data_IF_502478287485
#
_entry.id   IF_502478287485
#
_cell.length_a   1.000
_cell.length_b   1.000
_cell.length_c   1.000
_cell.angle_alpha   90.00
_cell.angle_beta   90.00
_cell.angle_gamma   90.00
#
_symmetry.space_group_name_H-M   'P 1'
#
loop_
_entity.id
_entity.type
_entity.pdbx_description
1 polymer ?
#
# COMPACT_ATOMS: atom_id res chain seq x y z
N UNK A 1 35.10 5.49 -41.87
CA UNK A 1 33.81 4.84 -42.55
C UNK A 1 33.48 4.55 -41.00
N UNK A 2 31.71 4.91 -40.95
CA UNK A 2 31.07 4.49 -40.02
C UNK A 2 31.05 3.27 -39.68
N UNK A 3 30.96 2.64 -37.88
CA UNK A 3 30.54 1.40 -37.39
C UNK A 3 29.46 1.59 -37.08
N UNK A 4 28.41 0.66 -37.42
CA UNK A 4 27.30 0.11 -37.00
C UNK A 4 27.55 -1.06 -36.22
N UNK A 5 26.57 -1.61 -35.11
CA UNK A 5 26.46 -2.87 -34.36
C UNK A 5 25.51 -2.84 -33.40
N UNK A 6 24.78 -4.04 -33.36
CA UNK A 6 23.63 -4.30 -31.91
C UNK A 6 24.23 -4.05 -30.67
N UNK A 7 23.98 -3.57 -29.45
CA UNK A 7 24.39 -3.61 -28.49
C UNK A 7 23.52 -2.85 -27.28
N UNK A 8 23.78 -3.22 -26.22
CA UNK A 8 22.78 -2.96 -25.16
C UNK A 8 23.12 -1.21 -24.76
N UNK A 9 21.97 -0.50 -24.05
CA UNK A 9 22.14 0.85 -23.14
C UNK A 9 23.37 0.51 -22.80
N UNK A 10 24.13 -1.15 -21.54
CA UNK A 10 25.05 -0.69 -20.92
C UNK A 10 25.89 -0.66 -21.39
N UNK A 11 26.27 -1.59 -22.64
CA UNK A 11 27.83 -1.13 -23.58
C UNK A 11 27.69 -0.02 -23.91
N UNK A 12 26.22 0.57 -24.51
CA UNK A 12 26.79 2.30 -24.95
C UNK A 12 27.23 3.37 -23.81
N UNK A 13 26.57 3.33 -22.68
CA UNK A 13 26.79 3.80 -21.20
C UNK A 13 29.18 3.58 -21.12
N UNK A 14 28.53 2.25 -21.35
CA UNK A 14 30.38 1.85 -21.17
C UNK A 14 31.40 2.29 -21.79
N UNK A 15 30.64 2.18 -23.38
CA UNK A 15 31.55 2.93 -24.35
C UNK A 15 31.68 4.96 -23.93
N UNK A 16 30.70 5.25 -23.89
CA UNK A 16 30.35 6.92 -23.82
C UNK A 16 31.47 7.25 -22.58
N UNK A 17 31.02 6.35 -21.41
CA UNK A 17 32.28 6.67 -20.33
C UNK A 17 33.34 6.27 -20.43
N UNK A 18 34.17 5.57 -21.66
CA UNK A 18 35.41 5.29 -21.57
C UNK A 18 35.93 6.16 -22.64
N UNK A 19 35.55 6.70 -23.75
CA UNK A 19 35.40 8.10 -24.21
C UNK A 19 35.61 9.06 -23.30
N UNK A 20 36.60 9.24 -23.06
CA UNK A 20 36.89 10.61 -22.15
C UNK A 20 36.41 12.13 -23.30
N UNK A 21 35.58 12.67 -23.03
CA UNK A 21 34.94 13.95 -23.36
C UNK A 21 36.13 15.22 -22.59
N UNK A 22 37.33 15.40 -23.62
CA UNK A 22 37.50 16.78 -23.13
C UNK A 22 36.64 17.85 -22.39
N UNK A 23 35.55 18.23 -22.37
CA UNK A 23 34.61 18.75 -22.12
C UNK A 23 33.81 17.88 -20.93
N UNK A 24 33.72 18.28 -19.51
CA UNK A 24 33.00 17.40 -18.40
C UNK A 24 31.07 17.84 -19.10
N UNK A 25 30.81 16.89 -18.63
CA UNK A 25 29.16 16.31 -18.95
C UNK A 25 28.51 17.36 -17.97
N UNK A 26 27.40 18.61 -18.71
CA UNK A 26 26.74 19.35 -17.29
C UNK A 26 26.42 19.07 -16.83
N UNK A 27 25.92 19.45 -15.30
CA UNK A 27 25.32 19.36 -14.48
C UNK A 27 23.73 19.63 -14.50
N UNK A 28 22.62 18.61 -14.53
CA UNK A 28 21.69 19.25 -14.32
C UNK A 28 21.08 18.93 -13.29
N UNK A 29 20.28 19.67 -12.26
CA UNK A 29 19.75 19.58 -11.61
C UNK A 29 17.77 20.59 -11.19
N UNK A 30 16.71 19.57 -10.89
CA UNK A 30 15.31 19.60 -10.92
C UNK A 30 14.64 18.96 -11.94
N UNK A 31 13.28 19.17 -12.24
CA UNK A 31 12.78 18.17 -12.98
C UNK A 31 12.73 18.25 -14.47
N UNK A 32 11.99 16.90 -14.82
CA UNK A 32 11.61 17.37 -16.16
C UNK A 32 9.72 17.37 -16.48
N UNK A 33 9.15 18.16 -15.26
CA UNK A 33 7.86 18.27 -15.53
C UNK A 33 7.66 19.86 -15.69
N UNK A 34 6.48 19.96 -16.50
CA UNK A 34 5.56 18.97 -17.02
C UNK A 34 6.04 18.75 -18.31
N UNK A 35 6.16 17.44 -19.18
CA UNK A 35 6.44 17.09 -19.68
C UNK A 35 5.32 17.64 -20.87
N UNK A 36 5.78 18.10 -22.07
CA UNK A 36 5.11 18.05 -23.55
C UNK A 36 5.98 17.79 -24.59
N UNK A 37 5.06 17.31 -25.33
CA UNK A 37 5.86 16.65 -26.55
C UNK A 37 5.80 17.30 -28.21
N UNK A 38 4.78 18.63 -27.99
CA UNK A 38 4.66 19.50 -29.10
C UNK A 38 4.62 21.17 -28.52
N UNK A 39 4.85 22.05 -29.39
CA UNK A 39 4.69 23.32 -29.05
C UNK A 39 3.42 23.84 -29.97
N UNK A 40 2.16 24.77 -29.08
CA UNK A 40 3.26 25.73 -27.64
C UNK A 40 2.82 24.56 -26.05
N UNK A 41 3.51 24.50 -25.31
CA UNK A 41 3.86 23.76 -24.29
C UNK A 41 2.30 24.42 -23.23
N UNK A 42 1.63 25.13 -23.52
CA UNK A 42 0.37 25.45 -22.95
C UNK A 42 -0.44 24.49 -23.47
N UNK A 43 -0.34 24.08 -24.85
CA UNK A 43 -1.79 23.69 -25.17
C UNK A 43 -1.48 22.04 -25.32
N UNK A 44 -0.14 21.26 -25.33
CA UNK A 44 0.53 20.10 -25.42
C UNK A 44 1.15 20.00 -24.34
N UNK A 45 0.64 20.43 -22.67
CA UNK A 45 1.15 19.42 -21.73
C UNK A 45 0.33 18.59 -21.28
N UNK A 46 1.49 17.23 -20.67
CA UNK A 46 0.44 16.02 -20.51
C UNK A 46 0.29 16.32 -18.80
N UNK A 47 -0.37 17.31 -18.36
CA UNK A 47 -0.75 17.49 -17.05
C UNK A 47 -2.22 16.84 -16.59
N UNK A 48 -2.52 16.39 -17.36
CA UNK A 48 -4.43 15.42 -17.59
C UNK A 48 -3.60 14.07 -16.56
N UNK A 49 -2.76 13.84 -17.07
CA UNK A 49 -2.45 12.14 -16.42
C UNK A 49 -1.92 12.45 -14.72
N UNK A 50 -2.21 13.69 -14.03
CA UNK A 50 -2.11 14.24 -12.44
C UNK A 50 -3.40 13.24 -11.94
N UNK A 51 -4.53 13.86 -12.55
CA UNK A 51 -5.75 13.58 -11.60
C UNK A 51 -6.84 12.65 -12.25
N UNK A 52 -6.82 11.91 -14.02
CA UNK A 52 -7.04 11.57 -14.30
C UNK A 52 -7.61 9.94 -13.83
N UNK A 53 -8.56 9.67 -13.50
CA UNK A 53 -9.17 8.69 -12.84
C UNK A 53 -8.61 8.59 -11.81
N UNK A 54 -9.00 9.56 -10.78
CA UNK A 54 -8.39 9.38 -9.01
C UNK A 54 -8.90 7.93 -8.24
N UNK A 55 -10.07 7.20 -8.49
CA UNK A 55 -10.34 6.50 -8.01
C UNK A 55 -9.38 5.48 -7.94
N UNK A 56 -8.72 4.97 -9.53
CA UNK A 56 -7.82 3.99 -9.87
C UNK A 56 -6.20 4.59 -9.32
N UNK A 57 -6.35 5.75 -8.95
CA UNK A 57 -5.21 5.86 -8.28
C UNK A 57 -5.15 5.90 -6.91
N UNK A 58 -6.04 5.87 -5.93
CA UNK A 58 -6.79 5.82 -4.94
C UNK A 58 -6.20 4.09 -4.20
N UNK A 59 -7.29 3.54 -5.23
CA UNK A 59 -6.58 2.17 -5.03
C UNK A 59 -5.11 1.45 -5.51
N UNK A 60 -4.47 2.26 -6.20
CA UNK A 60 -3.08 1.64 -6.60
C UNK A 60 -2.42 1.99 -5.19
N UNK A 61 -2.02 3.05 -4.13
CA UNK A 61 -1.61 3.85 -3.69
C UNK A 61 -2.08 3.15 -2.42
N UNK A 62 -3.06 2.86 -2.31
CA UNK A 62 -3.67 1.89 -0.88
C UNK A 62 -2.99 0.68 -1.09
N UNK A 63 -2.83 -0.36 -2.36
CA UNK A 63 -2.75 -1.31 -2.31
C UNK A 63 -0.85 -1.27 -2.34
N UNK A 64 -0.06 -0.45 -2.66
CA UNK A 64 1.02 -0.24 -2.78
C UNK A 64 1.62 0.13 -1.25
N UNK A 65 0.86 0.99 -0.74
CA UNK A 65 1.46 1.62 0.94
C UNK A 65 0.77 0.07 1.79
N UNK A 66 -0.08 -1.11 1.47
CA UNK A 66 -0.13 -1.95 2.37
C UNK A 66 1.01 -3.21 2.16
N UNK A 67 1.60 -3.18 1.11
CA UNK A 67 2.21 -4.14 0.38
C UNK A 67 3.68 -3.77 1.20
N UNK A 68 4.19 -2.25 1.31
CA UNK A 68 5.30 -2.06 1.74
C UNK A 68 5.00 -2.45 3.57
N UNK A 69 4.03 -1.77 4.27
CA UNK A 69 3.98 -2.33 5.14
C UNK A 69 3.96 -3.75 5.83
N UNK A 70 3.50 -4.52 5.03
CA UNK A 70 3.28 -5.89 5.42
C UNK A 70 4.63 -6.60 4.75
N UNK A 71 5.27 -5.85 4.00
CA UNK A 71 6.86 -6.29 3.60
C UNK A 71 7.85 -5.87 5.09
N UNK A 72 7.43 -4.75 5.18
CA UNK A 72 8.38 -4.25 6.51
C UNK A 72 8.03 -4.68 7.88
N UNK A 73 6.73 -5.10 8.12
CA UNK A 73 6.36 -6.38 9.43
C UNK A 73 6.61 -7.21 9.24
N UNK A 74 6.83 -8.22 7.86
CA UNK A 74 7.06 -9.42 7.66
C UNK A 74 8.66 -9.95 7.60
N UNK A 75 9.44 -8.77 7.78
CA UNK A 75 11.09 -8.80 8.07
C UNK A 75 11.11 -8.40 9.18
N UNK A 76 10.40 -7.86 10.31
CA UNK A 76 10.43 -7.75 11.54
C UNK A 76 10.35 -9.10 12.26
N UNK A 77 9.42 -9.85 12.02
CA UNK A 77 9.01 -11.04 12.96
C UNK A 77 10.29 -12.39 12.80
N UNK A 78 10.74 -13.02 13.82
CA UNK A 78 11.82 -13.49 13.86
C UNK A 78 11.50 -15.01 13.45
N UNK A 79 11.97 -15.99 12.81
CA UNK A 79 11.24 -17.03 12.05
C UNK A 79 10.85 -16.92 11.01
N UNK A 80 10.82 -16.20 9.93
CA UNK A 80 9.75 -15.57 9.10
C UNK A 80 10.02 -17.12 8.25
N UNK A 81 9.37 -17.64 7.74
CA UNK A 81 9.21 -19.24 7.17
C UNK A 81 9.10 -18.46 5.00
N UNK A 82 10.08 -19.50 4.66
CA UNK A 82 10.08 -19.34 3.16
C UNK A 82 8.67 -19.02 2.69
N UNK A 83 7.34 -19.47 3.13
CA UNK A 83 6.15 -19.30 2.80
C UNK A 83 5.55 -17.49 3.22
N UNK A 84 6.33 -16.75 3.74
CA UNK A 84 5.61 -15.83 4.61
C UNK A 84 6.57 -14.64 3.50
N UNK A 85 7.65 -15.33 3.34
CA UNK A 85 8.71 -14.16 1.67
C UNK A 85 7.77 -14.51 0.33
N UNK A 86 7.16 -16.11 0.45
CA UNK A 86 6.70 -16.44 -0.76
C UNK A 86 5.22 -15.27 -0.85
N UNK A 87 4.71 -15.21 0.29
CA UNK A 87 2.99 -14.59 0.14
C UNK A 87 3.19 -12.92 0.00
N UNK A 88 4.00 -12.49 0.92
CA UNK A 88 4.83 -10.72 0.72
C UNK A 88 5.33 -10.47 -0.39
N UNK A 89 6.05 -11.59 -1.44
CA UNK A 89 6.17 -10.87 -2.85
C UNK A 89 5.50 -11.49 -3.34
N UNK A 90 4.20 -12.03 -3.13
CA UNK A 90 2.80 -12.31 -3.99
C UNK A 90 2.04 -11.27 -3.61
N UNK A 91 1.73 -10.59 -2.55
CA UNK A 91 0.86 -9.41 -2.00
C UNK A 91 1.73 -8.08 -3.09
N UNK A 92 3.08 -8.11 -3.16
CA UNK A 92 3.89 -6.62 -3.64
C UNK A 92 3.89 -7.15 -4.95
N UNK A 93 3.50 -7.74 -5.88
CA UNK A 93 3.49 -8.24 -7.04
C UNK A 93 2.83 -7.67 -7.64
N UNK A 94 1.13 -8.27 -7.21
CA UNK A 94 0.32 -7.67 -7.36
C UNK A 94 -0.53 -6.53 -7.09
N UNK A 95 -0.02 -5.78 -5.77
CA UNK A 95 0.01 -4.15 -5.33
C UNK A 95 0.65 -3.30 -6.46
N UNK A 96 1.64 -3.67 -6.84
CA UNK A 96 2.93 -2.73 -7.62
C UNK A 96 2.32 -2.87 -9.23
N UNK A 97 1.58 -3.61 -9.44
CA UNK A 97 1.40 -3.52 -11.02
C UNK A 97 1.04 -2.10 -11.69
N UNK A 98 0.10 -1.83 -10.51
CA UNK A 98 -1.12 -0.09 -10.80
C UNK A 98 0.19 0.52 -11.10
N UNK A 99 1.32 0.58 -10.25
CA UNK A 99 2.49 1.64 -10.51
C UNK A 99 3.20 1.67 -12.06
N UNK A 100 2.60 0.59 -13.33
CA UNK A 100 2.93 0.84 -14.57
C UNK A 100 2.17 2.64 -15.29
N UNK A 101 3.27 2.91 -16.02
CA UNK A 101 2.93 4.04 -16.31
C UNK A 101 1.59 4.38 -16.99
N UNK A 102 1.16 3.78 -17.29
CA UNK A 102 -0.04 3.82 -18.10
C UNK A 102 -1.46 3.27 -16.98
N UNK A 103 -1.36 2.65 -15.87
CA UNK A 103 -2.21 2.27 -15.02
C UNK A 103 -2.34 3.50 -13.88
N UNK A 104 -0.65 3.85 -12.99
CA UNK A 104 -1.26 4.91 -12.32
C UNK A 104 -1.28 6.45 -12.63
N UNK A 105 -1.12 6.56 -13.97
CA UNK A 105 -1.04 7.61 -14.97
C UNK A 105 -2.92 7.72 -15.21
N UNK A 106 -3.46 7.00 -15.32
CA UNK A 106 -5.03 6.49 -16.01
C UNK A 106 -4.82 6.87 -17.49
N UNK A 107 -4.10 6.30 -18.08
CA UNK A 107 -3.93 7.04 -19.95
C UNK A 107 -4.00 5.45 -20.41
N UNK A 108 -4.63 4.62 -19.77
CA UNK A 108 -5.04 3.39 -20.75
C UNK A 108 -6.28 3.28 -20.37
N UNK A 109 -7.31 2.44 -21.53
CA UNK A 109 -8.16 2.09 -21.76
C UNK A 109 -9.28 1.56 -20.29
N UNK A 110 -10.56 2.31 -20.22
CA UNK A 110 -11.18 2.04 -19.37
C UNK A 110 -11.12 0.29 -18.74
N UNK A 111 -11.37 -0.73 -19.78
CA UNK A 111 -10.99 -2.03 -19.70
C UNK A 111 -10.09 -2.01 -19.16
N UNK A 112 -8.78 -2.10 -19.13
CA UNK A 112 -7.60 -1.93 -18.84
C UNK A 112 -7.72 -1.58 -17.02
N UNK A 113 -8.00 -0.20 -17.20
CA UNK A 113 -7.97 0.03 -15.80
C UNK A 113 -8.48 -0.37 -15.04
N UNK A 114 -10.24 -1.13 -15.16
CA UNK A 114 -10.84 -1.64 -14.49
C UNK A 114 -10.12 -2.66 -13.75
N UNK A 115 -9.23 -3.34 -14.87
CA UNK A 115 -8.25 -4.88 -14.53
C UNK A 115 -7.24 -4.10 -13.30
N UNK A 116 -6.33 -2.97 -13.79
CA UNK A 116 -5.61 -2.75 -12.49
C UNK A 116 -6.32 -2.23 -11.43
N UNK A 117 -7.45 -2.27 -11.06
CA UNK A 117 -8.47 -1.56 -9.90
C UNK A 117 -8.80 -2.99 -9.22
N UNK A 118 -8.99 -3.82 -10.02
CA UNK A 118 -9.01 -5.39 -9.61
C UNK A 118 -7.94 -5.64 -8.73
N UNK A 119 -7.05 -5.98 -9.55
CA UNK A 119 -5.35 -6.24 -9.03
C UNK A 119 -4.77 -5.48 -8.03
N UNK A 120 -5.45 -3.72 -8.02
CA UNK A 120 -4.80 -3.29 -6.68
C UNK A 120 -5.93 -3.91 -5.69
N UNK A 121 -6.88 -4.08 -5.86
CA UNK A 121 -7.92 -4.33 -4.70
C UNK A 121 -7.41 -6.08 -4.33
N UNK A 122 -7.06 -6.43 -4.75
CA UNK A 122 -6.31 -8.01 -4.96
C UNK A 122 -5.25 -8.09 -4.36
N UNK A 123 -4.34 -7.03 -4.79
CA UNK A 123 -2.87 -6.73 -3.81
C UNK A 123 -2.96 -5.96 -2.27
N UNK A 124 -3.69 -5.54 -2.45
CA UNK A 124 -3.97 -4.99 -0.94
C UNK A 124 -5.07 -5.49 0.02
N UNK A 125 -5.37 -6.75 -0.38
CA UNK A 125 -6.14 -8.16 0.21
C UNK A 125 -5.17 -9.03 0.44
N UNK A 126 -4.37 -9.21 0.34
CA UNK A 126 -3.10 -9.91 0.28
C UNK A 126 -2.11 -9.60 1.38
N UNK A 127 -1.48 -8.68 1.03
CA UNK A 127 -0.60 -7.59 1.79
C UNK A 127 -1.36 -7.48 3.45
N UNK A 128 -2.82 -7.19 3.24
CA UNK A 128 -3.47 -7.34 4.51
C UNK A 128 -3.46 -8.41 5.29
N UNK A 129 -3.60 -9.74 4.73
CA UNK A 129 -2.95 -11.20 5.22
C UNK A 129 -1.95 -11.23 5.82
N UNK A 130 -0.96 -11.11 4.49
CA UNK A 130 0.18 -10.84 5.35
C UNK A 130 0.77 -10.41 6.70
N UNK A 131 0.35 -9.31 6.95
CA UNK A 131 0.15 -8.27 8.07
C UNK A 131 -0.38 -8.99 9.37
N UNK A 132 -1.46 -9.59 8.87
CA UNK A 132 -1.76 -10.34 9.83
C UNK A 132 -1.68 -11.70 10.30
N UNK A 133 -0.93 -12.42 9.66
CA UNK A 133 -0.18 -13.42 10.08
C UNK A 133 0.90 -13.14 10.86
N UNK A 134 2.19 -11.84 10.08
CA UNK A 134 3.28 -11.75 10.83
C UNK A 134 2.90 -11.08 12.04
N UNK A 135 1.78 -10.33 12.32
CA UNK A 135 1.49 -9.75 13.62
C UNK A 135 1.04 -10.63 14.62
N UNK A 136 0.18 -11.52 14.47
CA UNK A 136 -0.12 -12.84 15.23
C UNK A 136 1.15 -13.65 15.56
N UNK A 137 2.23 -13.92 14.66
CA UNK A 137 3.83 -14.39 14.63
C UNK A 137 4.42 -13.60 15.63
N UNK A 138 4.39 -12.30 15.89
CA UNK A 138 4.92 -11.40 16.71
C UNK A 138 4.40 -11.53 17.68
N UNK A 139 3.41 -11.43 18.01
CA UNK A 139 2.57 -11.69 19.47
C UNK A 139 2.34 -12.67 20.01
N UNK A 140 2.73 -13.89 19.46
CA UNK A 140 2.38 -15.44 19.54
C UNK A 140 1.09 -15.51 19.73
N UNK A 141 -0.23 -15.47 19.11
CA UNK A 141 -1.09 -15.64 19.25
C UNK A 141 -1.77 -16.04 17.77
N UNK A 142 -2.88 -16.74 17.91
CA UNK A 142 -4.11 -17.34 16.80
C UNK A 142 -4.29 -16.09 16.19
N UNK A 143 -4.17 -16.33 14.55
CA UNK A 143 -5.57 -15.37 13.66
C UNK A 143 -6.37 -16.00 13.39
N UNK A 144 -8.14 -15.25 14.23
CA UNK A 144 -9.25 -16.05 14.11
C UNK A 144 -9.49 -16.24 12.37
N UNK A 145 -10.39 -17.36 12.42
CA UNK A 145 -10.83 -17.50 11.13
C UNK A 145 -11.35 -16.70 10.17
N UNK A 146 -11.84 -15.56 10.53
CA UNK A 146 -12.47 -14.54 9.80
C UNK A 146 -11.04 -13.89 9.01
N UNK A 147 -9.92 -13.88 8.78
CA UNK A 147 -9.11 -13.64 8.29
C UNK A 147 -8.35 -14.38 6.93
N UNK A 148 -9.10 -15.64 7.08
CA UNK A 148 -9.29 -16.55 5.61
C UNK A 148 -10.11 -15.71 4.63
N UNK A 149 -8.68 -14.90 3.78
CA UNK A 149 -9.07 -14.47 2.63
C UNK A 149 -8.66 -15.21 1.21
N UNK A 150 -10.31 -16.06 1.83
CA UNK A 150 -10.19 -17.60 0.33
C UNK A 150 -10.15 -16.84 -1.16
N UNK A 151 -9.98 -17.34 -1.73
CA UNK A 151 -8.86 -16.61 -3.13
C UNK A 151 -10.46 -16.74 -4.00
N UNK A 152 -11.51 -17.10 -3.70
CA UNK A 152 -12.17 -18.05 -4.67
C UNK A 152 -13.99 -16.79 -4.86
N UNK A 153 -14.17 -16.01 -4.23
CA UNK A 153 -15.72 -15.59 -4.64
C UNK A 153 -15.21 -13.67 -5.20
N UNK A 154 -15.56 -13.44 -5.85
CA UNK A 154 -15.19 -12.25 -6.94
C UNK A 154 -15.51 -11.39 -5.33
N UNK A 155 -14.35 -10.15 -5.69
CA UNK A 155 -14.94 -9.03 -4.30
C UNK A 155 -16.11 -8.60 -4.77
N UNK A 156 -16.75 -8.82 -3.76
CA UNK A 156 -18.49 -8.55 -3.66
C UNK A 156 -18.28 -6.86 -2.70
N UNK A 157 -17.61 -5.73 -3.02
CA UNK A 157 -18.18 -4.39 -2.46
C UNK A 157 -17.69 -4.62 -1.52
N UNK A 158 -17.08 -3.04 -1.06
CA UNK A 158 -17.73 -1.96 -0.01
C UNK A 158 -17.56 -3.00 1.89
N UNK A 159 -16.46 -3.20 1.90
CA UNK A 159 -15.37 -2.55 3.54
C UNK A 159 -14.43 -3.74 4.03
N UNK A 160 -13.60 -2.60 3.59
CA UNK A 160 -12.25 -2.82 4.38
C UNK A 160 -12.76 -2.29 5.98
N UNK A 161 -13.95 -3.24 6.72
CA UNK A 161 -14.50 -2.63 7.71
C UNK A 161 -13.75 -2.71 9.02
N UNK A 162 -13.85 -1.47 9.66
CA UNK A 162 -12.98 -1.63 11.28
C UNK A 162 -13.19 -2.75 11.60
N UNK A 163 -12.29 -2.98 12.39
CA UNK A 163 -12.03 -4.79 12.95
C UNK A 163 -13.23 -4.43 13.80
N UNK A 164 -13.91 -6.19 13.97
CA UNK A 164 -15.14 -6.25 14.66
C UNK A 164 -14.34 -6.65 15.87
N UNK A 165 -15.14 -6.22 17.33
CA UNK A 165 -14.97 -6.95 18.61
C UNK A 165 -16.41 -7.41 18.86
N UNK A 166 -16.82 -8.97 18.71
CA UNK A 166 -17.93 -9.75 19.19
C UNK A 166 -17.88 -10.35 20.79
N UNK A 167 -17.17 -10.72 20.93
CA UNK A 167 -16.66 -11.78 22.23
C UNK A 167 -15.73 -10.91 23.30
N UNK A 168 -16.39 -11.13 24.73
CA UNK A 168 -15.61 -10.73 25.54
C UNK A 168 -13.91 -11.46 25.44
N UNK A 169 -12.80 -10.92 25.34
CA UNK A 169 -11.53 -11.68 24.75
C UNK A 169 -10.70 -11.32 23.56
N UNK A 170 -11.74 -11.06 22.63
CA UNK A 170 -11.36 -10.52 20.98
C UNK A 170 -10.22 -9.58 21.50
N UNK A 171 -9.10 -9.82 20.96
CA UNK A 171 -8.16 -8.04 20.69
C UNK A 171 -8.04 -7.60 19.20
N UNK A 172 -7.66 -6.83 19.37
CA UNK A 172 -7.24 -5.98 17.97
C UNK A 172 -5.46 -5.21 17.97
N UNK A 173 -4.86 -5.57 17.49
CA UNK A 173 -3.02 -5.33 17.02
C UNK A 173 -3.45 -3.80 16.84
N UNK A 174 -2.37 -3.05 16.83
CA UNK A 174 -2.37 -1.55 16.00
C UNK A 174 -0.68 -1.72 15.60
N UNK A 175 -0.32 -1.94 14.44
CA UNK A 175 1.04 -1.57 14.06
C UNK A 175 0.98 -0.67 13.48
N UNK A 176 2.23 0.37 13.90
CA UNK A 176 2.96 1.30 13.16
C UNK A 176 3.93 1.20 12.43
N UNK A 177 3.52 1.18 11.12
CA UNK A 177 5.08 0.60 10.28
C UNK A 177 6.01 2.45 10.48
N UNK A 178 5.66 3.65 10.98
CA UNK A 178 6.45 4.74 11.14
C UNK A 178 7.85 3.99 12.18
N UNK A 179 8.84 4.77 11.73
CA UNK A 179 10.16 4.71 12.39
C UNK A 179 10.39 5.51 13.62
N UNK A 180 9.21 5.89 14.07
CA UNK A 180 9.24 7.07 14.88
C UNK A 180 8.02 5.98 16.10
N UNK A 181 7.87 6.69 17.02
CA UNK A 181 6.80 6.56 18.12
C UNK A 181 6.08 7.71 18.01
N UNK A 182 4.82 7.15 17.88
CA UNK A 182 3.48 7.62 17.52
C UNK A 182 3.03 8.07 19.05
N UNK A 183 2.57 9.05 19.56
CA UNK A 183 2.02 9.12 21.12
C UNK A 183 0.48 8.35 21.15
N UNK A 184 -0.03 9.21 20.43
CA UNK A 184 -1.54 8.68 19.64
C UNK A 184 -2.05 8.28 18.73
N UNK A 185 -2.91 6.96 18.35
CA UNK A 185 -4.09 7.02 16.95
C UNK A 185 -5.26 6.85 17.35
N UNK A 186 -6.09 7.10 16.50
CA UNK A 186 -7.62 6.84 16.86
C UNK A 186 -7.77 5.61 16.13
N UNK A 187 -8.25 4.64 16.66
CA UNK A 187 -9.02 3.34 15.60
C UNK A 187 -10.03 2.89 16.21
N UNK A 188 -10.88 3.02 14.64
CA UNK A 188 -12.00 2.92 14.76
C UNK A 188 -12.21 1.45 14.53
N UNK A 189 -13.52 0.58 15.85
CA UNK A 189 -13.76 -0.71 15.46
C UNK A 189 -15.08 -0.52 15.69
N UNK A 190 -15.63 -1.78 15.34
CA UNK A 190 -17.05 -2.16 15.12
C UNK A 190 -17.41 -2.72 16.01
N UNK A 191 -18.64 -2.54 17.17
CA UNK A 191 -18.57 -3.79 18.34
C UNK A 191 -19.82 -4.08 18.36
N UNK A 192 -20.48 -5.01 19.01
CA UNK A 192 -21.64 -5.62 18.71
C UNK A 192 -22.76 -5.45 20.18
N UNK A 193 -21.98 -5.00 20.71
CA UNK A 193 -22.18 -4.48 22.59
C UNK A 193 -21.21 -2.90 22.87
N UNK A 194 -21.63 -2.94 23.77
CA UNK A 194 -20.96 -2.31 24.57
C UNK A 194 -19.91 -2.77 25.45
N UNK A 195 -18.54 -2.31 25.12
CA UNK A 195 -17.17 -2.87 25.75
C UNK A 195 -16.29 -1.90 26.51
N UNK A 196 -15.81 -2.54 27.24
CA UNK A 196 -14.71 -1.67 28.37
C UNK A 196 -13.31 -2.56 27.11
N UNK A 197 -12.59 -1.55 26.57
CA UNK A 197 -11.34 -1.98 26.01
C UNK A 197 -10.56 -1.26 27.03
N UNK A 198 -9.32 -2.26 26.99
CA UNK A 198 -8.29 -2.41 27.86
C UNK A 198 -6.91 -2.56 27.32
N UNK A 199 -5.79 -1.83 27.68
CA UNK A 199 -4.55 -1.86 26.87
C UNK A 199 -4.16 -3.54 27.75
N UNK A 200 -4.18 -4.35 26.70
CA UNK A 200 -3.79 -6.25 27.44
C UNK A 200 -1.97 -5.72 27.75
N UNK A 201 -1.48 -5.27 27.58
CA UNK A 201 -0.21 -5.32 28.06
C UNK A 201 -0.42 -5.13 29.77
N UNK A 202 -1.21 -4.41 30.25
CA UNK A 202 -1.13 -3.08 31.63
C UNK A 202 -2.83 -3.16 32.08
N UNK A 203 -3.94 -4.29 31.98
CA UNK A 203 -5.04 -3.69 32.05
C UNK A 203 -5.80 -2.63 32.21
N UNK A 204 -4.97 -1.46 31.78
CA UNK A 204 -5.89 -0.38 31.94
C UNK A 204 -6.61 -0.03 31.41
N UNK A 205 -7.63 1.03 31.31
CA UNK A 205 -8.58 1.07 30.08
C UNK A 205 -8.27 1.85 29.26
N UNK A 206 -8.37 1.96 28.18
CA UNK A 206 -8.05 2.90 26.60
C UNK A 206 -9.31 3.80 27.08
N UNK A 207 -9.27 4.84 26.79
CA UNK A 207 -10.28 6.24 26.56
C UNK A 207 -11.03 5.74 24.97
N UNK A 208 -12.21 5.67 24.95
CA UNK A 208 -12.90 5.59 23.88
C UNK A 208 -14.13 6.49 23.51
N UNK A 209 -14.41 6.88 22.77
CA UNK A 209 -15.37 7.53 22.03
C UNK A 209 -16.34 6.28 20.99
N UNK A 210 -17.93 6.14 21.90
CA UNK A 210 -19.19 5.33 21.13
C UNK A 210 -19.98 6.47 19.93
N UNK A 211 -19.81 6.37 18.57
CA UNK A 211 -20.61 6.55 17.79
C UNK A 211 -21.59 5.40 17.71
N UNK A 212 -22.90 5.70 18.06
CA UNK A 212 -23.66 4.84 17.49
C UNK A 212 -24.13 5.29 16.26
N UNK A 213 -24.80 4.33 14.99
CA UNK A 213 -25.16 4.81 13.69
C UNK A 213 -26.75 5.59 13.67
N UNK A 214 -26.91 5.79 14.56
CA UNK A 214 -28.32 6.49 14.88
C UNK A 214 -27.93 8.27 15.55
N UNK A 215 -26.68 8.41 16.14
CA UNK A 215 -26.16 9.91 16.25
C UNK A 215 -25.13 9.66 17.37
N UNK A 216 -24.09 11.28 17.39
CA UNK A 216 -23.00 11.32 18.03
C UNK A 216 -23.40 11.69 19.20
N UNK A 217 -22.77 11.16 20.27
CA UNK A 217 -23.02 11.60 22.09
C UNK A 217 -21.64 11.55 22.25
N UNK A 218 -21.21 12.28 22.94
CA UNK A 218 -19.77 12.86 23.82
C UNK A 218 -20.11 12.16 24.85
N UNK A 219 -19.24 11.19 25.47
CA UNK A 219 -19.59 11.26 26.63
C UNK A 219 -18.15 10.91 27.60
N UNK A 220 -18.02 11.79 28.65
CA UNK A 220 -16.84 12.09 29.19
C UNK A 220 -17.03 11.08 30.16
N UNK A 221 -15.33 10.07 30.30
CA UNK A 221 -15.72 9.13 30.84
C UNK A 221 -14.70 9.87 32.30
N UNK A 222 -15.28 9.46 33.94
CA UNK A 222 -15.03 8.98 34.67
C UNK A 222 -15.05 7.67 35.17
#
# INVERSE_FOLDING_TARGET
AFRFAWSTPAEYFAASASNRFDKPLPTRSGSFLPYADNWPVSENAWVGSFVHRRELKRAVIASSTAALDAGSLAALVPNANDVERIETSRAARASYLGLHHDAITGTCPKSVADDFTAWARKGEALARDATARSAARALQCDVGAEHSWTEEHGWTGSDGGAARLREPGDAVAVHNPTGWFLPYAEVRLLVGRRVKVVDARTGRAVPTQERRTDGVRFLNGL
#
